data_IF_375539129122
#
_entry.id   IF_375539129122
#
_cell.length_a   1.000
_cell.length_b   1.000
_cell.length_c   1.000
_cell.angle_alpha   90.00
_cell.angle_beta   90.00
_cell.angle_gamma   90.00
#
_symmetry.space_group_name_H-M   'P 1'
#
loop_
_entity.id
_entity.type
_entity.pdbx_description
1 polymer ?
#
# COMPACT_ATOMS: atom_id res chain seq x y z
N UNK A 1 -27.98 7.36 -55.69
CA UNK A 1 -28.04 8.40 -55.79
C UNK A 1 -26.91 9.47 -54.82
N UNK A 2 -26.08 10.25 -55.11
CA UNK A 2 -25.61 11.59 -54.24
C UNK A 2 -24.70 11.48 -53.20
N UNK A 3 -23.60 11.71 -52.92
CA UNK A 3 -22.58 12.22 -53.61
C UNK A 3 -21.93 12.97 -52.79
N UNK A 4 -20.13 12.54 -53.39
CA UNK A 4 -18.81 13.48 -53.00
C UNK A 4 -17.97 13.08 -51.81
N UNK A 5 -17.23 12.65 -50.99
CA UNK A 5 -15.70 12.30 -52.47
C UNK A 5 -15.03 13.99 -53.03
N UNK A 6 -14.51 13.99 -52.56
CA UNK A 6 -13.54 15.28 -52.76
C UNK A 6 -13.45 16.68 -52.05
N UNK A 7 -12.79 16.31 -50.89
CA UNK A 7 -12.47 17.81 -50.55
C UNK A 7 -10.39 17.32 -50.54
N UNK A 8 -9.86 16.62 -51.18
CA UNK A 8 -8.41 17.05 -50.78
C UNK A 8 -7.85 18.19 -51.84
N UNK A 9 -7.06 18.69 -51.10
CA UNK A 9 -5.94 19.61 -51.78
C UNK A 9 -6.89 21.44 -51.78
N UNK A 10 -6.45 22.40 -50.33
CA UNK A 10 -5.51 23.33 -50.83
C UNK A 10 -4.94 23.54 -49.65
N UNK A 11 -3.48 23.54 -49.94
CA UNK A 11 -2.70 23.83 -48.16
C UNK A 11 -1.40 23.45 -47.69
N UNK A 12 -0.62 22.43 -48.96
CA UNK A 12 0.53 21.97 -49.02
C UNK A 12 1.69 23.51 -48.40
N UNK A 13 2.79 23.32 -47.93
CA UNK A 13 4.30 24.21 -47.46
C UNK A 13 3.55 25.18 -45.84
N UNK A 14 4.07 24.18 -44.89
CA UNK A 14 5.33 24.73 -44.07
C UNK A 14 6.16 23.92 -43.25
N UNK A 15 6.83 23.59 -43.31
CA UNK A 15 8.22 22.96 -42.87
C UNK A 15 7.68 21.72 -41.84
N UNK A 16 7.95 20.56 -42.23
CA UNK A 16 8.59 19.49 -40.95
C UNK A 16 9.69 19.98 -40.29
N UNK A 17 9.03 19.76 -38.57
CA UNK A 17 9.84 19.75 -37.42
C UNK A 17 9.29 18.37 -37.12
N UNK A 18 10.20 17.72 -36.78
CA UNK A 18 9.96 16.26 -36.45
C UNK A 18 9.79 16.78 -34.69
N UNK A 19 8.55 16.53 -33.83
CA UNK A 19 8.53 16.72 -32.25
C UNK A 19 9.60 15.87 -32.02
N UNK A 20 10.80 16.87 -31.33
CA UNK A 20 11.91 16.41 -31.41
C UNK A 20 11.53 15.20 -29.49
N UNK A 21 11.99 14.15 -30.30
CA UNK A 21 12.66 13.56 -29.00
C UNK A 21 12.86 14.13 -27.95
N UNK A 22 12.25 14.22 -27.31
CA UNK A 22 12.62 14.94 -25.60
C UNK A 22 14.18 13.92 -25.24
N UNK A 23 15.14 14.47 -25.07
CA UNK A 23 16.13 14.10 -24.78
C UNK A 23 16.09 12.61 -23.46
N UNK A 24 16.12 11.73 -23.59
CA UNK A 24 16.19 10.25 -22.90
C UNK A 24 17.58 9.81 -22.71
N UNK A 25 18.43 10.51 -23.06
CA UNK A 25 19.82 10.02 -23.33
C UNK A 25 20.14 10.54 -21.51
N UNK A 26 19.62 11.39 -20.55
CA UNK A 26 20.19 11.14 -19.44
C UNK A 26 19.11 11.03 -18.25
N UNK A 27 18.87 9.79 -18.19
CA UNK A 27 17.93 9.04 -17.14
C UNK A 27 17.94 7.36 -17.35
N UNK A 28 19.25 7.22 -17.70
CA UNK A 28 19.14 5.90 -18.04
C UNK A 28 20.47 5.62 -16.53
N UNK A 29 19.82 6.18 -15.42
CA UNK A 29 20.43 5.54 -14.46
C UNK A 29 20.47 4.31 -14.00
N UNK A 30 21.37 3.69 -14.35
CA UNK A 30 21.38 2.42 -13.70
C UNK A 30 20.80 1.84 -12.28
N UNK A 31 19.53 2.00 -12.37
CA UNK A 31 18.99 2.42 -10.70
C UNK A 31 18.50 0.10 -10.65
N UNK A 32 19.20 0.09 -9.87
CA UNK A 32 18.91 -1.94 -8.60
C UNK A 32 17.21 -2.13 -9.36
N UNK A 33 17.01 -3.12 -9.71
CA UNK A 33 15.54 -3.63 -9.41
C UNK A 33 14.62 -3.95 -8.65
N UNK A 34 13.92 -2.86 -7.94
CA UNK A 34 12.98 -3.53 -6.76
C UNK A 34 12.35 -4.69 -6.94
N UNK A 35 12.79 -6.08 -6.45
CA UNK A 35 11.78 -7.35 -6.53
C UNK A 35 10.46 -6.86 -5.46
N UNK A 36 9.45 -7.14 -5.88
CA UNK A 36 8.07 -7.29 -5.18
C UNK A 36 7.61 -8.60 -4.74
N UNK A 37 6.93 -9.29 -3.91
CA UNK A 37 6.72 -10.44 -3.38
C UNK A 37 5.16 -10.14 -2.80
N UNK A 38 4.15 -9.20 -3.40
CA UNK A 38 3.41 -9.67 -2.70
C UNK A 38 2.09 -10.39 -2.32
N UNK A 39 1.84 -11.73 -2.76
CA UNK A 39 1.40 -12.99 -2.48
C UNK A 39 2.29 -13.71 -1.16
N UNK A 40 3.71 -13.19 -1.12
CA UNK A 40 4.13 -13.83 -0.40
C UNK A 40 4.12 -13.04 1.05
N UNK A 41 3.52 -12.03 1.38
CA UNK A 41 3.60 -11.10 2.12
C UNK A 41 3.42 -11.82 3.60
N UNK A 42 2.14 -12.72 3.30
CA UNK A 42 1.30 -13.57 4.59
C UNK A 42 2.22 -14.84 4.55
N UNK A 43 3.22 -14.78 3.85
CA UNK A 43 3.38 -16.24 3.97
C UNK A 43 3.80 -17.36 5.22
N UNK A 44 4.09 -18.18 5.23
CA UNK A 44 4.86 -19.30 6.81
C UNK A 44 6.63 -18.55 6.38
N UNK A 45 6.98 -17.68 7.44
CA UNK A 45 8.54 -17.64 8.25
C UNK A 45 8.53 -16.09 7.29
N UNK A 46 7.30 -15.13 6.97
CA UNK A 46 7.32 -13.99 6.59
C UNK A 46 7.07 -13.12 7.92
N UNK A 47 8.31 -11.98 7.88
CA UNK A 47 8.99 -11.13 8.99
C UNK A 47 8.35 -9.71 8.60
N UNK A 48 6.92 -9.33 9.39
CA UNK A 48 6.55 -8.12 9.37
C UNK A 48 5.96 -7.68 10.82
N UNK A 49 5.92 -6.52 10.61
CA UNK A 49 5.39 -5.64 11.76
C UNK A 49 3.94 -5.49 10.86
N UNK A 50 3.05 -5.59 12.00
CA UNK A 50 1.45 -5.37 11.75
C UNK A 50 0.92 -3.86 12.60
N UNK A 51 -0.06 -2.92 11.90
CA UNK A 51 -0.45 -2.44 12.65
C UNK A 51 -1.89 -2.20 12.54
N UNK A 52 -2.78 -2.15 13.33
CA UNK A 52 -4.47 -2.30 13.12
C UNK A 52 -4.81 -0.54 13.47
N UNK A 53 -5.22 -0.06 12.01
CA UNK A 53 -6.00 1.01 12.45
C UNK A 53 -7.67 1.15 12.90
N UNK A 54 -7.77 2.74 12.92
CA UNK A 54 -9.17 2.40 12.97
C UNK A 54 -10.48 2.53 12.12
N UNK A 55 -10.06 1.08 11.47
CA UNK A 55 -11.16 0.78 10.76
C UNK A 55 -11.46 -0.61 11.18
N UNK A 56 -12.48 -1.32 10.94
CA UNK A 56 -13.61 -2.50 10.34
C UNK A 56 -12.39 -3.47 10.00
N UNK A 57 -12.50 -4.78 10.58
CA UNK A 57 -11.37 -6.14 10.53
C UNK A 57 -12.21 -6.65 9.48
N UNK A 58 -12.86 -6.68 8.66
CA UNK A 58 -13.47 -7.31 7.29
C UNK A 58 -12.68 -8.95 6.97
N UNK A 59 -12.00 -9.24 7.54
CA UNK A 59 -11.05 -10.29 6.78
C UNK A 59 -11.95 -11.48 7.53
N UNK A 60 -12.16 -12.69 7.03
CA UNK A 60 -12.68 -13.66 7.97
C UNK A 60 -11.87 -13.99 9.24
N UNK A 61 -12.66 -14.43 10.53
CA UNK A 61 -11.95 -14.44 11.38
C UNK A 61 -10.41 -15.44 11.54
N UNK A 62 -10.13 -16.48 10.91
CA UNK A 62 -9.35 -17.47 10.85
C UNK A 62 -8.44 -16.32 10.15
N UNK A 63 -8.19 -15.62 8.99
CA UNK A 63 -7.31 -15.13 7.88
C UNK A 63 -6.81 -14.05 9.07
N UNK A 64 -7.48 -13.64 10.14
CA UNK A 64 -7.13 -12.33 10.67
C UNK A 64 -5.96 -12.78 11.84
N UNK A 65 -6.79 -13.54 12.10
CA UNK A 65 -5.92 -14.63 13.69
C UNK A 65 -4.90 -15.19 12.84
N UNK A 66 -4.21 -15.28 11.59
CA UNK A 66 -3.22 -15.88 11.22
C UNK A 66 -2.53 -14.64 11.03
N UNK A 67 -2.90 -13.44 10.44
CA UNK A 67 -2.24 -12.48 10.22
C UNK A 67 -1.36 -12.01 11.76
N UNK A 68 -2.30 -11.85 12.60
CA UNK A 68 -1.64 -10.99 13.71
C UNK A 68 -0.99 -12.42 14.52
N UNK A 69 -1.00 -13.52 14.56
CA UNK A 69 0.06 -14.83 15.20
C UNK A 69 1.07 -14.67 14.19
N UNK A 70 1.47 -14.58 12.91
CA UNK A 70 2.63 -14.37 12.15
C UNK A 70 3.10 -12.95 12.07
N UNK A 71 2.78 -11.77 12.66
CA UNK A 71 3.47 -10.79 13.10
C UNK A 71 4.85 -10.54 13.74
N UNK A 72 5.85 -10.27 13.72
CA UNK A 72 6.95 -10.29 14.58
C UNK A 72 6.82 -9.19 15.72
N UNK A 73 6.12 -8.51 15.43
CA UNK A 73 5.58 -7.06 16.52
C UNK A 73 3.81 -6.74 15.65
N UNK A 74 3.21 -6.49 16.78
CA UNK A 74 2.46 -5.72 16.82
C UNK A 74 2.04 -4.31 17.07
N UNK A 75 1.19 -3.25 16.73
CA UNK A 75 0.75 -2.23 17.59
C UNK A 75 -1.15 -1.90 16.55
N UNK A 76 -1.15 -1.39 17.35
CA UNK A 76 -2.76 -0.76 17.66
C UNK A 76 -2.50 1.17 17.42
N UNK A 77 -3.37 1.70 16.88
CA UNK A 77 -3.52 2.62 16.48
C UNK A 77 -4.63 3.41 17.00
N UNK A 78 -4.75 4.32 18.47
CA UNK A 78 -5.63 4.72 18.62
C UNK A 78 -6.87 4.04 18.83
N UNK A 79 -8.18 4.23 18.28
CA UNK A 79 -9.42 3.74 17.76
C UNK A 79 -9.47 2.93 17.57
N UNK A 80 -8.09 2.03 16.49
CA UNK A 80 -8.05 0.29 16.23
C UNK A 80 -7.66 -0.44 17.53
N UNK A 81 -7.45 0.37 18.47
CA UNK A 81 -7.21 -0.46 19.78
C UNK A 81 -8.67 -0.90 20.37
N UNK A 82 -9.89 -0.03 20.16
CA UNK A 82 -11.16 -0.41 20.54
C UNK A 82 -11.58 -1.84 19.68
N UNK A 83 -10.77 -1.47 17.98
CA UNK A 83 -11.58 -2.45 16.83
C UNK A 83 -10.75 -3.49 17.24
N UNK A 84 -9.63 -3.89 17.58
CA UNK A 84 -8.93 -5.09 17.64
C UNK A 84 -9.46 -5.61 19.18
N UNK A 85 -9.75 -4.90 20.24
CA UNK A 85 -10.63 -5.55 21.72
C UNK A 85 -11.40 -6.00 21.45
N UNK A 86 -12.41 -5.26 20.64
CA UNK A 86 -13.58 -6.07 19.73
C UNK A 86 -13.14 -7.46 19.20
N UNK A 87 -12.44 -7.38 18.69
CA UNK A 87 -12.05 -8.60 17.71
C UNK A 87 -11.88 -9.72 18.18
N UNK A 88 -10.75 -9.39 19.15
CA UNK A 88 -10.15 -10.26 20.04
C UNK A 88 -10.65 -10.85 20.80
N UNK A 89 -11.74 -9.93 21.60
CA UNK A 89 -12.68 -10.72 23.04
C UNK A 89 -13.65 -11.88 22.75
N UNK A 90 -13.63 -12.79 23.34
CA UNK A 90 -14.70 -14.10 22.94
C UNK A 90 -13.87 -14.91 21.77
N UNK A 91 -12.57 -14.69 21.17
CA UNK A 91 -12.13 -15.71 19.93
C UNK A 91 -10.98 -16.24 20.07
N UNK A 92 -10.74 -15.91 21.38
CA UNK A 92 -8.82 -16.01 22.19
C UNK A 92 -8.70 -18.05 22.02
N UNK A 93 -10.23 -18.43 22.60
CA UNK A 93 -10.19 -20.22 23.24
C UNK A 93 -10.68 -20.98 21.69
N UNK A 94 -11.08 -20.15 20.54
CA UNK A 94 -12.26 -20.78 19.36
C UNK A 94 -11.34 -21.17 18.23
N UNK A 95 -9.99 -20.17 17.66
CA UNK A 95 -9.91 -20.18 16.47
C UNK A 95 -8.13 -20.19 16.98
N UNK A 96 -7.81 -20.07 18.03
CA UNK A 96 -6.39 -20.42 18.20
C UNK A 96 -5.57 -18.79 17.65
N UNK A 97 -5.69 -18.48 18.75
CA UNK A 97 -5.28 -16.79 18.78
C UNK A 97 -4.39 -16.76 20.08
N UNK A 98 -3.13 -16.76 19.52
CA UNK A 98 -2.00 -17.18 20.34
C UNK A 98 -1.81 -15.67 21.51
N UNK A 99 -1.75 -14.66 21.41
CA UNK A 99 -2.10 -13.73 22.35
C UNK A 99 -2.42 -12.56 22.05
N UNK A 100 -3.67 -11.97 22.46
CA UNK A 100 -4.88 -11.09 21.58
C UNK A 100 -3.52 -9.32 21.89
N UNK A 101 -2.86 -9.78 23.21
CA UNK A 101 -2.17 -8.26 23.64
C UNK A 101 -1.11 -7.62 21.96
N UNK A 102 -1.28 -6.31 21.94
CA UNK A 102 0.07 -5.91 21.23
C UNK A 102 0.67 -5.61 21.84
N UNK A 103 1.76 -5.30 21.32
CA UNK A 103 3.44 -4.79 21.39
C UNK A 103 3.39 -3.46 21.82
N UNK A 104 2.94 -2.65 21.04
CA UNK A 104 2.36 -1.59 21.14
C UNK A 104 0.96 -0.68 20.95
N UNK A 105 0.10 0.14 21.65
CA UNK A 105 -0.34 1.16 21.70
C UNK A 105 -0.55 2.44 21.36
N UNK A 106 -0.40 2.93 20.70
CA UNK A 106 0.01 4.34 20.28
C UNK A 106 -1.23 5.78 19.56
N UNK A 107 -0.64 6.72 20.16
CA UNK A 107 -2.21 7.42 19.58
C UNK A 107 -2.15 8.60 20.61
N UNK A 108 -2.90 9.96 20.35
CA UNK A 108 -3.24 10.87 21.33
C UNK A 108 -4.66 10.34 21.79
N UNK A 109 -5.17 9.65 22.07
CA UNK A 109 -6.04 8.79 22.45
C UNK A 109 -7.72 9.47 22.44
N UNK A 110 -8.08 10.19 21.81
CA UNK A 110 -8.93 10.83 21.64
C UNK A 110 -10.45 9.94 21.01
N UNK A 111 -9.92 8.34 20.73
CA UNK A 111 -10.59 7.60 20.07
C UNK A 111 -10.55 6.72 21.12
N UNK A 112 -9.78 5.92 21.44
CA UNK A 112 -9.18 4.58 22.21
C UNK A 112 -9.97 4.83 23.53
N UNK A 113 -10.79 3.87 23.85
CA UNK A 113 -11.31 3.55 25.06
C UNK A 113 -10.73 3.61 26.26
N UNK A 114 -10.88 4.13 27.20
CA UNK A 114 -9.82 4.25 28.28
C UNK A 114 -9.69 2.74 29.43
N UNK A 115 -11.24 1.98 29.01
CA UNK A 115 -10.78 0.39 29.60
C UNK A 115 -10.16 -0.43 28.68
N UNK A 116 -9.93 -0.58 27.25
CA UNK A 116 -9.52 -0.94 26.35
C UNK A 116 -7.49 -0.64 26.50
N UNK A 117 -7.14 0.66 26.96
CA UNK A 117 -5.57 0.95 27.10
C UNK A 117 -5.27 0.66 28.51
N UNK A 118 -6.43 0.34 29.79
CA UNK A 118 -5.83 0.01 31.18
C UNK A 118 -5.86 -1.30 31.05
N UNK A 119 -6.69 -2.05 30.21
CA UNK A 119 -6.45 -3.66 30.15
C UNK A 119 -4.94 -4.10 29.30
N UNK A 120 -5.00 -3.98 28.20
CA UNK A 120 -3.79 -3.59 27.40
C UNK A 120 -2.01 -3.45 28.29
N UNK A 121 -2.26 -2.17 28.44
CA UNK A 121 -1.14 -1.92 29.27
C UNK A 121 -1.08 -2.78 30.93
N UNK A 122 -2.05 -3.35 31.42
CA UNK A 122 -1.99 -4.56 32.53
C UNK A 122 -1.50 -5.18 32.30
N UNK A 123 -1.91 -5.90 31.08
CA UNK A 123 -1.06 -7.23 30.19
C UNK A 123 -0.08 -7.36 29.77
N UNK A 124 0.86 -6.36 29.45
CA UNK A 124 2.27 -5.74 29.34
C UNK A 124 2.19 -5.14 28.10
N UNK A 125 1.35 -4.57 27.05
CA UNK A 125 1.59 -4.00 25.87
C UNK A 125 1.64 -2.25 26.57
N UNK A 126 2.82 -1.88 25.38
CA UNK A 126 3.43 -0.61 25.68
C UNK A 126 2.83 0.61 25.16
N UNK A 127 2.36 1.15 26.05
CA UNK A 127 1.10 2.24 25.66
C UNK A 127 1.60 3.56 25.63
N UNK A 128 1.70 4.30 24.78
CA UNK A 128 2.70 5.43 24.08
C UNK A 128 1.79 6.50 23.70
N UNK A 129 1.22 7.39 24.46
CA UNK A 129 0.90 8.50 24.09
C UNK A 129 1.41 9.62 23.42
N UNK A 130 0.98 10.06 21.86
CA UNK A 130 1.31 10.78 21.08
C UNK A 130 0.74 11.74 20.89
N UNK A 131 0.61 13.21 21.44
CA UNK A 131 0.02 14.06 21.45
C UNK A 131 -0.11 15.05 20.07
N UNK A 132 0.93 15.12 19.29
CA UNK A 132 1.15 15.60 18.48
C UNK A 132 -0.62 15.96 17.28
N UNK A 133 -0.75 17.20 17.24
CA UNK A 133 -1.93 17.42 16.29
C UNK A 133 -1.38 17.64 14.83
N UNK A 134 -0.03 18.22 14.24
CA UNK A 134 0.07 17.69 13.23
C UNK A 134 0.86 17.14 12.77
N UNK A 135 0.36 15.93 13.02
CA UNK A 135 0.56 14.62 12.25
C UNK A 135 -0.19 13.22 12.77
N UNK A 136 -0.65 12.83 11.62
CA UNK A 136 -1.87 11.50 12.34
C UNK A 136 -1.46 10.51 13.15
N UNK A 137 -2.23 9.53 14.02
CA UNK A 137 -1.95 8.57 14.67
C UNK A 137 -0.86 7.73 13.92
N UNK A 138 -1.49 7.08 12.39
CA UNK A 138 -0.92 6.26 11.77
C UNK A 138 0.38 7.13 11.69
N UNK A 139 1.07 7.99 11.26
CA UNK A 139 2.33 8.40 11.02
C UNK A 139 3.22 8.42 12.52
N UNK A 140 2.65 8.91 13.43
CA UNK A 140 3.15 8.98 14.59
C UNK A 140 3.46 7.32 15.11
N UNK A 141 2.57 6.28 14.89
CA UNK A 141 3.07 4.93 14.94
C UNK A 141 3.85 4.35 14.08
N UNK A 142 4.13 4.73 13.18
CA UNK A 142 5.86 4.47 12.48
C UNK A 142 6.24 4.49 12.67
N UNK A 143 6.61 6.09 13.46
CA UNK A 143 8.04 6.35 14.41
C UNK A 143 7.95 5.56 15.23
N UNK A 144 7.25 5.32 16.45
CA UNK A 144 7.10 4.49 17.66
C UNK A 144 7.78 3.34 17.02
N UNK A 145 7.12 2.32 15.47
CA UNK A 145 7.28 0.74 15.65
C UNK A 145 8.64 1.23 15.39
N UNK A 146 9.42 2.42 14.36
CA UNK A 146 10.10 1.97 13.34
C UNK A 146 11.68 2.41 15.16
N UNK A 147 11.84 3.12 15.98
CA UNK A 147 12.29 3.43 17.41
C UNK A 147 12.18 2.10 18.14
N UNK A 148 11.05 1.18 18.12
CA UNK A 148 10.73 -0.14 18.94
C UNK A 148 11.83 -1.18 18.51
N UNK A 149 11.76 -1.21 16.29
CA UNK A 149 12.29 -2.21 16.07
C UNK A 149 13.58 -2.32 15.87
N UNK A 150 14.02 -0.94 15.99
CA UNK A 150 15.63 -0.88 16.93
C UNK A 150 16.04 -1.36 17.79
N UNK A 151 15.30 -0.78 18.65
CA UNK A 151 15.64 -1.06 20.04
C UNK A 151 15.69 -2.43 20.68
N UNK A 152 14.47 -3.33 19.80
CA UNK A 152 14.11 -4.81 19.98
C UNK A 152 15.33 -5.27 19.79
N UNK A 153 15.94 -4.98 17.89
CA UNK A 153 17.23 -5.44 17.34
C UNK A 153 16.05 -6.49 16.30
N UNK A 154 15.08 -6.04 16.17
CA UNK A 154 14.10 -7.04 15.17
C UNK A 154 13.98 -6.45 13.23
N UNK A 155 14.55 -7.30 12.50
CA UNK A 155 14.24 -7.56 11.52
C UNK A 155 13.09 -7.23 10.74
N UNK A 156 12.50 -6.82 10.54
CA UNK A 156 11.25 -7.03 9.71
C UNK A 156 11.57 -6.92 8.08
N UNK A 157 11.05 -7.29 7.57
CA UNK A 157 10.72 -7.16 5.63
C UNK A 157 9.80 -6.09 5.12
N UNK A 158 8.78 -6.17 6.18
CA UNK A 158 7.49 -5.89 5.79
C UNK A 158 6.89 -4.73 7.20
N UNK A 159 6.22 -3.44 6.33
CA UNK A 159 5.04 -3.22 7.77
C UNK A 159 3.58 -3.06 7.07
N UNK A 160 2.77 -3.28 7.92
CA UNK A 160 1.42 -3.87 7.23
C UNK A 160 0.41 -3.05 7.39
N UNK A 161 -0.18 -2.56 7.61
CA UNK A 161 -1.47 -1.49 8.02
C UNK A 161 -2.42 -2.40 7.60
N UNK A 162 -3.12 -2.87 8.82
CA UNK A 162 -4.65 -3.48 8.40
C UNK A 162 -5.62 -2.18 8.20
N UNK A 163 -6.68 -1.69 7.48
CA UNK A 163 -7.27 -0.59 6.92
C UNK A 163 -8.49 -1.31 6.38
N UNK A 164 -10.10 -0.73 6.06
CA UNK A 164 -10.58 -0.24 5.10
C UNK A 164 -10.67 0.88 4.55
N UNK A 165 -10.69 1.11 2.87
CA UNK A 165 -11.19 2.31 1.94
C UNK A 165 -12.66 2.37 2.54
N UNK A 166 -12.75 2.95 3.16
CA UNK A 166 -14.41 3.25 3.72
C UNK A 166 -14.43 4.44 4.67
N UNK A 167 -15.72 4.79 4.99
CA UNK A 167 -15.79 5.84 6.18
C UNK A 167 -15.01 7.75 5.78
N UNK A 168 -14.66 8.18 6.56
CA UNK A 168 -13.99 9.39 6.60
C UNK A 168 -12.88 9.74 5.22
N UNK A 169 -13.66 10.29 3.79
CA UNK A 169 -12.61 10.23 2.79
C UNK A 169 -10.89 10.88 2.93
N UNK A 170 -11.45 11.57 4.15
CA UNK A 170 -10.18 12.67 4.55
C UNK A 170 -9.14 11.80 5.44
N UNK A 171 -9.41 10.79 5.70
CA UNK A 171 -8.62 9.71 6.64
C UNK A 171 -7.90 8.33 5.44
N UNK A 172 -8.58 8.06 4.45
CA UNK A 172 -8.66 7.47 3.18
C UNK A 172 -7.50 8.32 2.89
N UNK A 173 -7.55 9.46 2.62
CA UNK A 173 -6.53 10.47 1.66
C UNK A 173 -5.42 10.47 2.61
N UNK A 174 -5.59 10.53 3.92
CA UNK A 174 -4.00 10.53 4.89
C UNK A 174 -3.23 9.17 4.74
N UNK A 175 -3.99 8.38 4.93
CA UNK A 175 -3.40 6.90 5.12
C UNK A 175 -2.68 7.02 3.88
N UNK A 176 -2.71 7.16 2.69
CA UNK A 176 -2.10 7.59 1.21
C UNK A 176 -0.93 8.14 1.11
N UNK A 177 -1.32 9.77 2.29
CA UNK A 177 -0.08 10.57 2.02
C UNK A 177 0.98 9.65 3.42
N UNK A 178 0.25 9.08 4.22
CA UNK A 178 1.41 8.08 5.30
C UNK A 178 2.26 7.23 4.36
N UNK A 179 1.33 6.43 3.23
CA UNK A 179 2.74 5.75 2.39
C UNK A 179 3.53 6.62 1.61
N UNK A 180 3.23 7.89 1.43
CA UNK A 180 4.37 8.62 0.87
C UNK A 180 5.02 8.92 1.67
N UNK A 181 5.03 9.19 3.05
CA UNK A 181 6.31 9.51 3.56
C UNK A 181 6.36 8.40 4.50
N UNK A 182 6.23 7.35 4.42
CA UNK A 182 6.88 6.29 5.37
C UNK A 182 8.03 5.94 4.46
N UNK A 183 8.42 6.16 3.47
CA UNK A 183 10.14 5.99 3.20
C UNK A 183 11.14 6.80 4.19
N UNK A 184 10.62 7.98 4.56
CA UNK A 184 11.66 8.54 5.20
C UNK A 184 11.89 8.00 6.69
N UNK A 185 11.05 7.08 7.18
CA UNK A 185 10.51 6.93 8.72
C UNK A 185 11.54 5.68 8.32
N UNK A 186 10.93 4.44 7.43
CA UNK A 186 11.22 3.20 7.67
C UNK A 186 12.55 2.81 6.60
N UNK A 187 12.91 3.65 5.67
CA UNK A 187 14.03 3.59 5.33
C UNK A 187 13.35 2.60 3.83
N UNK A 188 14.46 1.95 3.73
CA UNK A 188 13.81 0.53 2.62
C UNK A 188 13.15 -0.38 3.27
N UNK A 189 12.32 -0.55 4.02
CA UNK A 189 11.37 -1.07 4.29
C UNK A 189 10.48 -0.44 4.32
N UNK A 190 9.56 -1.70 3.62
CA UNK A 190 7.80 -0.78 2.93
C UNK A 190 6.54 -1.29 3.54
N UNK A 191 5.89 0.01 3.71
CA UNK A 191 4.88 -0.03 3.57
C UNK A 191 3.26 -0.57 3.24
N UNK A 192 2.34 -1.37 3.30
CA UNK A 192 1.58 -2.01 2.71
C UNK A 192 0.01 -1.39 3.70
N UNK A 193 -0.53 -0.79 2.77
CA UNK A 193 -2.18 -1.05 3.27
C UNK A 193 -2.92 -2.19 2.96
N UNK A 194 -2.80 -3.07 3.85
CA UNK A 194 -3.98 -4.27 3.50
C UNK A 194 -5.40 -4.16 4.10
N UNK A 195 -6.38 -4.20 3.10
CA UNK A 195 -7.81 -4.44 3.18
C UNK A 195 -8.31 -5.92 3.15
N UNK A 196 -9.49 -6.14 3.45
CA UNK A 196 -10.42 -7.72 3.15
C UNK A 196 -10.16 -8.10 1.67
N UNK A 197 -10.05 -7.32 1.07
CA UNK A 197 -9.88 -7.17 -0.92
C UNK A 197 -8.98 -6.75 -1.54
N UNK A 198 -7.62 -6.01 -1.16
CA UNK A 198 -6.77 -5.58 -1.63
C UNK A 198 -5.67 -4.93 -0.95
N UNK A 199 -4.39 -5.04 -1.66
CA UNK A 199 -3.52 -4.65 -1.21
C UNK A 199 -2.81 -3.22 -1.96
N UNK A 200 -2.17 -2.36 -1.19
CA UNK A 200 -1.92 -1.26 -1.88
C UNK A 200 -0.47 -1.09 -1.48
N UNK A 201 0.37 -0.18 -2.29
CA UNK A 201 1.83 0.23 -1.82
C UNK A 201 2.37 1.32 -2.40
N UNK A 202 3.97 1.60 -2.25
CA UNK A 202 4.13 2.95 -3.15
C UNK A 202 5.24 2.33 -3.98
N UNK A 203 5.43 3.00 -5.07
CA UNK A 203 6.28 2.60 -5.70
C UNK A 203 7.17 3.56 -5.83
N UNK A 204 8.48 3.97 -5.50
CA UNK A 204 9.05 5.02 -5.86
C UNK A 204 9.94 5.05 -7.17
N UNK A 205 10.01 6.16 -7.55
CA UNK A 205 11.27 6.72 -8.98
C UNK A 205 12.21 5.41 -8.83
N UNK A 206 12.07 4.60 -10.34
CA UNK A 206 13.17 3.98 -10.17
C UNK A 206 12.13 2.89 -11.35
N UNK A 207 12.86 1.39 -11.31
CA UNK A 207 12.76 0.06 -11.85
C UNK A 207 12.13 -0.82 -10.05
N UNK A 208 10.89 -1.49 -11.46
CA UNK A 208 10.53 -2.72 -10.32
C UNK A 208 9.91 -3.60 -11.00
N UNK A 209 10.18 -4.61 -10.35
CA UNK A 209 9.47 -6.04 -10.88
C UNK A 209 8.50 -6.37 -9.86
N UNK A 210 7.15 -7.25 -9.88
CA UNK A 210 6.43 -7.52 -9.25
C UNK A 210 6.02 -8.98 -9.51
N UNK A 211 6.22 -9.99 -8.71
CA UNK A 211 6.43 -11.46 -8.95
C UNK A 211 4.43 -11.18 -8.59
N UNK A 212 3.71 -12.21 -9.38
CA UNK A 212 2.80 -12.69 -9.33
C UNK A 212 2.58 -13.89 -9.69
N UNK A 213 1.24 -14.82 -9.65
CA UNK A 213 1.02 -15.79 -9.87
C UNK A 213 -0.67 -15.47 -10.53
N UNK A 214 -0.44 -17.02 -11.10
CA UNK A 214 -2.05 -17.51 -11.75
C UNK A 214 -3.29 -16.95 -11.14
N UNK A 215 -3.19 -17.16 -9.69
CA UNK A 215 -3.98 -16.35 -8.75
C UNK A 215 -4.63 -15.15 -9.00
N UNK A 216 -3.48 -13.98 -9.68
CA UNK A 216 -4.41 -12.77 -9.71
C UNK A 216 -4.36 -12.50 -11.12
N UNK A 217 -4.59 -13.55 -12.33
CA UNK A 217 -5.31 -13.33 -13.65
C UNK A 217 -6.63 -12.61 -14.13
N UNK A 218 -7.56 -13.28 -13.04
CA UNK A 218 -8.87 -12.43 -13.08
C UNK A 218 -9.07 -11.38 -11.73
N UNK A 219 -7.84 -10.70 -11.45
CA UNK A 219 -8.23 -9.73 -10.34
C UNK A 219 -7.65 -8.20 -11.08
N UNK A 220 -7.93 -7.46 -10.51
CA UNK A 220 -7.93 -6.05 -10.92
C UNK A 220 -6.84 -5.53 -10.23
N UNK A 221 -5.52 -4.78 -10.82
CA UNK A 221 -4.80 -3.45 -10.60
C UNK A 221 -5.13 -2.20 -10.96
N UNK A 222 -4.56 -1.60 -10.34
CA UNK A 222 -4.01 0.33 -10.62
C UNK A 222 -2.80 0.54 -10.13
N UNK A 223 -2.53 1.61 -11.22
CA UNK A 223 -1.46 2.79 -10.94
C UNK A 223 -2.25 4.09 -10.17
N UNK A 224 -1.86 4.77 -9.51
CA UNK A 224 -2.33 6.44 -9.31
C UNK A 224 -1.19 6.72 -8.94
N UNK A 225 -1.03 8.19 -9.80
CA UNK A 225 -0.05 8.75 -9.58
C UNK A 225 -0.60 9.77 -7.88
N UNK A 226 0.35 9.57 -6.99
CA UNK A 226 0.76 10.17 -5.76
C UNK A 226 1.52 11.81 -6.05
N UNK A 227 0.22 12.40 -5.83
CA UNK A 227 0.83 14.70 -5.21
C UNK A 227 1.00 15.40 -6.91
N UNK A 228 1.71 14.46 -7.47
CA UNK A 228 2.26 14.58 -8.76
C UNK A 228 2.12 13.88 -9.70
N UNK A 229 1.85 14.53 -11.17
CA UNK A 229 2.16 13.57 -12.29
C UNK A 229 3.23 12.59 -12.76
N UNK A 230 3.43 11.66 -13.04
CA UNK A 230 4.11 10.60 -13.45
C UNK A 230 4.12 10.07 -14.87
N UNK A 231 5.23 9.56 -15.42
CA UNK A 231 5.19 9.33 -16.19
C UNK A 231 5.38 7.07 -16.34
N UNK A 232 5.02 6.06 -16.94
CA UNK A 232 4.98 5.09 -16.56
C UNK A 232 5.52 4.16 -17.31
N UNK A 233 6.10 3.47 -17.80
CA UNK A 233 6.36 2.09 -18.87
C UNK A 233 5.87 0.80 -17.87
N UNK A 234 5.08 0.53 -18.68
CA UNK A 234 4.55 -1.43 -17.99
C UNK A 234 4.84 -2.97 -18.76
N UNK A 235 5.05 -3.72 -18.22
CA UNK A 235 4.77 -4.80 -19.32
C UNK A 235 4.30 -5.53 -18.37
N UNK A 236 3.67 -6.53 -19.02
CA UNK A 236 2.83 -7.98 -18.13
C UNK A 236 1.16 -7.63 -17.97
N UNK A 237 1.01 -6.34 -17.80
CA UNK A 237 0.05 -5.74 -17.76
C UNK A 237 -1.07 -6.11 -18.67
N UNK A 238 -2.51 -6.20 -18.68
CA UNK A 238 -3.72 -6.26 -20.18
C UNK A 238 -3.35 -4.68 -20.90
N UNK A 239 -3.32 -3.59 -19.93
CA UNK A 239 -3.16 -2.26 -20.79
C UNK A 239 -1.57 -1.88 -20.11
N UNK A 240 -0.79 -2.27 -20.94
CA UNK A 240 0.73 -1.75 -20.80
C UNK A 240 1.00 -0.69 -21.18
N UNK A 241 1.63 -0.20 -21.05
CA UNK A 241 1.81 1.48 -20.91
C UNK A 241 3.47 1.82 -21.47
N UNK A 242 3.74 2.98 -22.18
CA UNK A 242 4.15 3.20 -22.93
C UNK A 242 4.80 4.86 -22.51
N UNK A 243 5.74 4.49 -21.40
CA UNK A 243 5.94 6.35 -21.21
C UNK A 243 4.95 7.29 -20.85
N UNK A 244 3.51 6.42 -20.43
CA UNK A 244 2.54 7.05 -20.49
C UNK A 244 2.30 7.95 -19.12
N UNK A 245 1.62 9.45 -19.37
CA UNK A 245 1.25 10.32 -18.38
C UNK A 245 0.28 10.08 -17.57
N UNK A 246 0.40 9.49 -16.46
CA UNK A 246 -0.97 9.42 -15.24
C UNK A 246 -0.99 10.92 -14.28
N UNK A 247 -2.21 11.45 -14.89
CA UNK A 247 -2.36 12.53 -13.95
C UNK A 247 -3.73 12.68 -13.49
N UNK A 248 -4.19 13.27 -11.48
CA UNK A 248 -5.57 13.62 -11.20
C UNK A 248 -5.75 14.67 -12.36
N UNK A 249 -7.50 14.42 -12.86
CA UNK A 249 -7.82 15.23 -13.89
C UNK A 249 -7.27 14.87 -15.25
N UNK A 250 -6.47 13.96 -15.55
CA UNK A 250 -5.73 13.51 -16.82
C UNK A 250 -6.34 12.08 -16.77
N UNK A 251 -5.90 10.87 -16.92
CA UNK A 251 -5.18 9.38 -16.65
C UNK A 251 -4.93 9.29 -15.52
N UNK A 252 -5.89 8.24 -14.88
CA UNK A 252 -4.94 7.43 -14.13
C UNK A 252 -5.29 5.47 -14.58
N UNK A 253 -4.68 4.50 -14.45
CA UNK A 253 -4.92 3.43 -14.47
C UNK A 253 -5.54 2.75 -13.39
N UNK A 254 -7.08 2.85 -13.96
CA UNK A 254 -7.84 1.87 -12.62
C UNK A 254 -8.27 0.90 -13.46
N UNK A 255 -8.84 -0.32 -13.03
CA UNK A 255 -9.04 -1.42 -13.50
C UNK A 255 -8.14 -2.28 -14.48
N UNK A 256 -6.77 -2.10 -14.26
CA UNK A 256 -5.97 -2.85 -15.15
C UNK A 256 -6.12 -4.31 -14.62
N UNK A 257 -5.72 -5.06 -15.24
CA UNK A 257 -5.45 -7.01 -15.66
C UNK A 257 -4.24 -7.07 -15.59
N UNK A 258 -3.66 -8.24 -14.71
CA UNK A 258 -2.59 -8.71 -14.84
C UNK A 258 -3.01 -10.05 -16.63
N UNK A 259 -1.34 -9.79 -16.87
CA UNK A 259 -1.64 -11.37 -18.14
C UNK A 259 -1.23 -12.47 -17.34
N UNK A 260 -1.24 -13.59 -18.45
CA UNK A 260 -0.51 -14.89 -18.35
C UNK A 260 1.30 -14.79 -17.56
N UNK A 261 1.67 -13.40 -17.53
CA UNK A 261 3.06 -13.73 -17.31
C UNK A 261 3.70 -13.60 -15.68
N UNK A 262 4.66 -14.36 -15.29
CA UNK A 262 4.75 -14.20 -14.01
C UNK A 262 5.22 -13.32 -12.86
N UNK A 263 5.80 -11.82 -13.78
CA UNK A 263 6.02 -10.62 -13.47
C UNK A 263 5.28 -10.13 -14.24
N UNK A 264 4.90 -8.91 -13.48
CA UNK A 264 5.16 -6.88 -13.89
C UNK A 264 6.45 -6.44 -13.85
N UNK A 265 6.58 -5.76 -14.84
CA UNK A 265 7.86 -4.85 -14.92
C UNK A 265 7.06 -3.60 -15.16
N UNK A 266 7.84 -2.48 -14.15
CA UNK A 266 6.92 -1.05 -13.89
C UNK A 266 8.56 0.10 -13.78
N UNK A 267 8.34 1.09 -14.63
CA UNK A 267 9.46 1.89 -14.55
C UNK A 267 8.59 3.22 -14.57
N UNK A 268 9.28 4.15 -13.60
CA UNK A 268 8.14 5.45 -13.12
C UNK A 268 9.39 6.48 -12.76
N UNK A 269 8.92 7.66 -13.22
CA UNK A 269 9.72 8.61 -13.11
C UNK A 269 9.58 9.57 -11.16
N UNK A 270 8.12 9.35 -11.41
CA UNK A 270 8.12 9.33 -9.75
C UNK A 270 6.88 8.67 -8.92
N UNK A 271 7.16 8.99 -7.57
CA UNK A 271 6.20 8.09 -6.66
C UNK A 271 4.86 8.23 -7.46
N UNK A 272 4.12 6.42 -7.24
CA UNK A 272 2.92 6.00 -7.34
C UNK A 272 2.52 4.93 -7.03
N UNK A 273 1.11 4.92 -6.57
CA UNK A 273 0.27 3.68 -5.37
C UNK A 273 0.09 2.77 -6.68
N UNK A 274 1.04 1.78 -6.46
CA UNK A 274 0.28 0.47 -6.96
C UNK A 274 -0.42 -0.32 -6.05
N UNK A 275 -1.64 -0.79 -6.42
CA UNK A 275 -2.81 -1.86 -5.65
C UNK A 275 -3.43 -2.75 -6.90
N UNK A 276 -3.55 -3.69 -5.55
CA UNK A 276 -4.53 -5.16 -6.52
C UNK A 276 -5.33 -5.35 -5.75
N UNK A 277 -6.04 -5.63 -6.03
CA UNK A 277 -6.99 -6.86 -5.86
C UNK A 277 -6.50 -8.55 -5.03
N UNK A 278 -6.72 -8.67 -3.65
CA UNK A 278 -6.11 -9.87 -3.84
C UNK A 278 -6.93 -11.23 -3.95
N UNK A 279 -6.29 -12.06 -4.50
CA UNK A 279 -7.41 -13.19 -4.72
C UNK A 279 -7.16 -14.13 -3.13
N UNK A 280 -8.51 -14.84 -3.31
CA UNK A 280 -8.91 -15.37 -1.76
C UNK A 280 -8.18 -16.08 -1.09
N UNK A 281 -7.56 -15.82 -0.10
CA UNK A 281 -6.36 -16.92 0.98
C UNK A 281 -6.93 -18.29 0.41
N UNK A 282 -5.83 -18.98 0.41
CA UNK A 282 -5.80 -20.11 0.24
C UNK A 282 -5.08 -20.79 1.50
#
# INVERSE_FOLDING_TARGET
MKLVSDALRLGCFLLSAPFKAVHWASFKVASDVIDWHPLELLAKGSKYALLILNQPIEFTKSSAVMIWNRASIRATVDGGTNIWFKFSEGIENEIGLSNPIPDLVTGDFDSAETRCLKYYQEHGAKVIHTPDQDETDFNKCIRELSTELVARELKVNAVIAVCENTGRLDHILSNLNTLQKARDILGSVPLYLLTHSSISWVLHTGRHRIHVDDRVIDQHCGLIPLGQPAYVTSSGLKWDMDCLKLEFGGLISTSNKFTDQATVTLETDRPILFTMTLPPWK
#
